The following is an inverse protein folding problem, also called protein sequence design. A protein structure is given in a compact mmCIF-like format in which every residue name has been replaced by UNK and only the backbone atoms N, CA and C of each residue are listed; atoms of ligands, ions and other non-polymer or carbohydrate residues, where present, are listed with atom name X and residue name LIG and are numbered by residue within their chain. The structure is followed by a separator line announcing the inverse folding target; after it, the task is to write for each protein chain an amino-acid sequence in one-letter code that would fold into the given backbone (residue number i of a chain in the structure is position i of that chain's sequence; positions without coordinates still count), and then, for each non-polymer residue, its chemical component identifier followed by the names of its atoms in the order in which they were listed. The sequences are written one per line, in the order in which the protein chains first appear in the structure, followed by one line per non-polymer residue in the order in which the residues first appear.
data_IF_410188077478
#
_entry.id   IF_410188077478
#
_cell.length_a   1.000
_cell.length_b   1.000
_cell.length_c   1.000
_cell.angle_alpha   90.00
_cell.angle_beta   90.00
_cell.angle_gamma   90.00
#
_symmetry.space_group_name_H-M   'P 1'
#
loop_
_entity.id
_entity.type
_entity.pdbx_description
1 polymer ?
#
# COMPACT_ATOMS: atom_id res chain seq x y z
N UNK A 1 11.89 -61.91 -25.04
CA UNK A 1 10.52 -61.94 -24.99
C UNK A 1 9.68 -60.82 -24.40
N UNK A 2 9.52 -59.73 -25.28
CA UNK A 2 7.87 -59.45 -25.08
C UNK A 2 7.60 -59.59 -24.00
N UNK A 3 6.92 -59.10 -23.06
CA UNK A 3 6.22 -59.09 -21.62
C UNK A 3 4.32 -59.13 -22.18
N UNK A 4 4.04 -60.54 -22.33
CA UNK A 4 2.59 -61.06 -22.70
C UNK A 4 1.79 -60.29 -22.37
N UNK A 5 0.74 -59.75 -22.97
CA UNK A 5 0.28 -58.73 -22.81
C UNK A 5 -1.01 -59.51 -22.90
N UNK A 6 -1.78 -60.36 -21.36
CA UNK A 6 -3.08 -61.16 -21.33
C UNK A 6 -3.35 -60.74 -19.98
N UNK A 7 -4.16 -59.74 -19.63
CA UNK A 7 -4.79 -59.37 -18.64
C UNK A 7 -5.36 -58.06 -18.43
N UNK A 8 -5.77 -57.39 -18.91
CA UNK A 8 -5.96 -56.07 -19.31
C UNK A 8 -7.56 -55.92 -19.15
N UNK A 9 -8.52 -55.67 -18.41
CA UNK A 9 -9.94 -55.62 -18.56
C UNK A 9 -10.03 -54.30 -19.49
N UNK A 10 -11.08 -54.23 -20.19
CA UNK A 10 -11.52 -53.05 -21.37
C UNK A 10 -12.50 -52.26 -20.05
N UNK A 11 -12.88 -52.50 -19.04
CA UNK A 11 -13.08 -51.63 -17.98
C UNK A 11 -11.70 -50.83 -17.06
N UNK A 12 -10.12 -51.13 -17.28
CA UNK A 12 -9.41 -50.74 -16.51
C UNK A 12 -8.55 -49.69 -18.22
N UNK A 13 -9.14 -49.96 -19.09
CA UNK A 13 -8.84 -49.19 -20.49
C UNK A 13 -9.59 -47.70 -20.10
N UNK A 14 -10.74 -48.16 -19.74
CA UNK A 14 -12.06 -47.51 -19.73
C UNK A 14 -11.40 -45.82 -18.38
N UNK A 15 -10.61 -46.75 -17.32
CA UNK A 15 -10.56 -46.15 -15.89
C UNK A 15 -9.33 -45.24 -16.32
N UNK A 16 -8.17 -45.95 -16.97
CA UNK A 16 -6.96 -44.89 -17.65
C UNK A 16 -7.29 -43.51 -18.62
N UNK A 17 -8.54 -44.24 -19.37
CA UNK A 17 -8.21 -42.89 -20.43
C UNK A 17 -9.20 -41.60 -19.59
N UNK A 18 -10.55 -42.16 -18.90
CA UNK A 18 -11.31 -41.12 -18.09
C UNK A 18 -10.35 -40.51 -17.03
N UNK A 19 -9.31 -41.32 -16.51
CA UNK A 19 -8.36 -40.42 -15.37
C UNK A 19 -7.39 -39.64 -16.01
N UNK A 20 -7.11 -40.16 -16.88
CA UNK A 20 -5.88 -38.57 -18.28
C UNK A 20 -6.95 -37.97 -18.37
N UNK A 21 -8.34 -37.61 -18.82
CA UNK A 21 -8.84 -37.01 -19.60
C UNK A 21 -9.55 -35.93 -18.24
N UNK A 22 -9.95 -36.26 -17.31
CA UNK A 22 -9.70 -35.16 -16.13
C UNK A 22 -9.07 -35.00 -15.69
N UNK A 23 -7.54 -35.60 -15.47
CA UNK A 23 -6.01 -34.71 -15.27
C UNK A 23 -5.76 -33.60 -16.66
N UNK A 24 -6.42 -33.38 -17.68
CA UNK A 24 -6.44 -32.30 -18.50
C UNK A 24 -6.95 -30.98 -18.21
N UNK A 25 -8.17 -30.96 -17.78
CA UNK A 25 -9.29 -30.04 -17.13
C UNK A 25 -8.84 -28.81 -16.10
N UNK A 26 -8.04 -28.97 -14.87
CA UNK A 26 -7.70 -28.32 -13.77
C UNK A 26 -6.27 -27.68 -14.10
N UNK A 27 -5.83 -27.38 -15.18
CA UNK A 27 -4.93 -26.63 -15.41
C UNK A 27 -4.98 -25.01 -15.49
N UNK A 28 -6.13 -24.37 -15.15
CA UNK A 28 -5.83 -23.22 -14.93
C UNK A 28 -5.03 -22.93 -13.92
N UNK A 29 -3.84 -22.36 -14.55
CA UNK A 29 -2.49 -21.74 -13.22
C UNK A 29 -3.33 -20.27 -13.68
N UNK A 30 -3.99 -19.37 -12.24
CA UNK A 30 -3.87 -18.46 -12.04
C UNK A 30 -2.49 -18.16 -12.19
N UNK A 31 -2.04 -17.19 -12.68
CA UNK A 31 -0.83 -16.78 -12.23
C UNK A 31 -1.06 -15.64 -11.20
N UNK A 32 -0.43 -16.41 -10.22
CA UNK A 32 -0.82 -15.87 -8.78
C UNK A 32 0.38 -15.19 -8.20
N UNK A 33 0.46 -13.89 -8.98
CA UNK A 33 1.19 -12.76 -8.42
C UNK A 33 1.92 -13.21 -6.96
N UNK A 34 2.87 -13.05 -6.80
CA UNK A 34 3.04 -13.84 -4.96
C UNK A 34 3.99 -12.87 -4.19
N UNK A 35 2.83 -12.25 -3.92
CA UNK A 35 2.55 -10.46 -2.62
C UNK A 35 4.20 -10.95 -1.91
N UNK A 36 5.32 -10.14 -2.42
CA UNK A 36 6.59 -10.62 -1.15
C UNK A 36 6.01 -9.73 0.47
N UNK A 37 6.51 -10.36 1.50
CA UNK A 37 6.05 -10.08 2.46
C UNK A 37 6.89 -8.86 2.82
N UNK A 38 6.15 -8.34 3.96
CA UNK A 38 7.22 -6.81 4.46
C UNK A 38 6.80 -5.80 3.58
N UNK A 39 7.21 -4.24 4.39
CA UNK A 39 7.16 -3.39 3.49
C UNK A 39 8.55 -2.88 3.11
N UNK A 40 8.36 -1.45 1.85
CA UNK A 40 10.01 -1.02 1.78
C UNK A 40 10.40 0.01 2.51
N UNK A 41 11.60 0.13 3.03
CA UNK A 41 11.93 0.97 3.63
C UNK A 41 11.59 2.38 3.21
N UNK A 42 11.64 3.80 4.24
CA UNK A 42 11.26 5.11 3.56
C UNK A 42 12.03 5.62 3.06
N UNK A 43 12.27 6.34 1.83
CA UNK A 43 13.78 6.82 1.06
C UNK A 43 13.51 8.41 1.95
N UNK A 44 14.52 8.63 1.97
CA UNK A 44 15.05 9.82 3.13
C UNK A 44 14.33 10.93 2.18
N UNK A 45 13.52 11.07 1.03
CA UNK A 45 13.52 11.91 0.52
C UNK A 45 12.24 11.54 -1.28
N UNK A 46 12.39 12.55 -1.66
CA UNK A 46 11.35 12.61 -3.07
C UNK A 46 12.90 11.94 -4.45
N UNK A 47 12.32 11.08 -5.37
CA UNK A 47 12.74 11.00 -6.19
C UNK A 47 13.43 12.35 -6.87
N UNK A 48 14.65 12.18 -7.51
CA UNK A 48 15.40 12.93 -8.62
C UNK A 48 14.63 13.04 -10.04
N UNK A 49 15.05 13.98 -10.58
CA UNK A 49 13.85 14.19 -12.10
C UNK A 49 15.07 13.10 -13.19
N UNK A 50 15.69 12.46 -13.02
CA UNK A 50 17.14 11.25 -13.50
C UNK A 50 16.91 10.27 -13.03
N UNK A 51 16.20 9.96 -12.34
CA UNK A 51 15.90 8.56 -11.64
C UNK A 51 15.83 7.87 -12.60
N UNK A 52 16.97 6.59 -12.55
CA UNK A 52 16.81 4.79 -13.04
C UNK A 52 15.90 4.16 -12.23
N UNK A 53 14.93 3.64 -12.34
CA UNK A 53 14.39 2.01 -12.15
C UNK A 53 15.05 0.79 -12.76
N UNK A 54 15.50 0.11 -11.63
CA UNK A 54 16.00 -1.13 -12.24
C UNK A 54 15.22 -2.32 -11.84
N UNK A 55 13.62 -1.53 -11.51
CA UNK A 55 12.33 -2.73 -11.14
C UNK A 55 11.36 -2.16 -11.35
N UNK A 56 10.44 -2.84 -11.73
CA UNK A 56 9.08 -2.22 -11.51
C UNK A 56 8.18 -2.82 -10.66
N UNK A 57 8.36 -4.38 -10.20
CA UNK A 57 7.43 -5.06 -9.29
C UNK A 57 8.27 -5.99 -8.44
N UNK A 58 7.73 -6.34 -7.46
CA UNK A 58 8.73 -7.09 -6.18
C UNK A 58 9.13 -8.25 -6.82
N UNK A 59 7.99 -9.01 -8.02
CA UNK A 59 8.78 -10.44 -8.81
C UNK A 59 10.02 -10.29 -10.12
N UNK A 60 10.13 -8.61 -10.22
CA UNK A 60 11.68 -7.72 -10.59
C UNK A 60 13.22 -8.67 -9.96
N UNK A 61 12.31 -8.16 -8.34
CA UNK A 61 13.72 -8.66 -7.36
C UNK A 61 13.75 -10.29 -7.05
N UNK A 62 15.50 -10.75 -6.84
CA UNK A 62 15.05 -11.82 -5.77
C UNK A 62 14.43 -12.10 -4.69
N UNK A 63 14.64 -13.68 -4.34
CA UNK A 63 14.26 -13.78 -3.32
C UNK A 63 13.15 -13.01 -2.20
N UNK A 64 13.08 -12.44 -1.14
CA UNK A 64 11.92 -12.00 -0.54
C UNK A 64 12.29 -10.31 -0.66
N UNK A 65 12.95 -10.04 -1.57
CA UNK A 65 13.06 -8.34 -1.70
C UNK A 65 12.33 -7.85 -2.78
N UNK A 66 11.88 -6.05 -2.46
CA UNK A 66 11.15 -5.74 -2.79
C UNK A 66 11.32 -4.90 -4.06
N UNK A 67 10.43 -4.44 -4.75
CA UNK A 67 10.77 -2.85 -5.65
C UNK A 67 10.62 -1.92 -4.74
N UNK A 68 11.63 -1.12 -4.22
CA UNK A 68 11.42 -0.39 -3.25
C UNK A 68 11.74 1.31 -4.17
N UNK A 69 11.24 2.49 -3.54
CA UNK A 69 11.17 3.51 -4.09
C UNK A 69 12.24 4.14 -3.36
N UNK A 70 13.59 5.02 -4.39
CA UNK A 70 14.29 5.45 -3.36
C UNK A 70 14.70 7.10 -3.95
N UNK A 71 15.77 7.67 -3.89
CA UNK A 71 15.46 9.10 -3.84
C UNK A 71 16.32 9.27 -5.57
N UNK A 72 16.93 7.51 -6.19
CA UNK A 72 17.33 7.57 -7.07
C UNK A 72 16.89 6.86 -8.51
N UNK A 73 15.80 6.08 -7.85
CA UNK A 73 14.60 5.24 -8.68
C UNK A 73 14.06 4.10 -7.67
N UNK A 74 13.59 3.35 -8.28
CA UNK A 74 13.75 2.28 -8.08
C UNK A 74 14.40 1.03 -8.14
N UNK A 75 14.91 0.35 -6.97
CA UNK A 75 15.44 -0.69 -6.49
C UNK A 75 15.08 -1.47 -5.79
N UNK A 76 15.89 -3.22 -5.72
CA UNK A 76 15.50 -4.08 -5.16
C UNK A 76 15.96 -4.09 -3.77
N UNK A 77 14.98 -3.96 -2.74
CA UNK A 77 16.14 -3.84 -1.28
C UNK A 77 14.99 -4.80 -0.70
N UNK A 78 15.68 -5.28 1.00
CA UNK A 78 15.12 -6.13 2.02
C UNK A 78 13.93 -5.36 2.24
N UNK A 79 12.72 -5.94 2.80
CA UNK A 79 11.52 -5.58 3.04
C UNK A 79 11.99 -4.61 4.73
N UNK A 80 11.74 -3.33 5.49
CA UNK A 80 11.87 -3.49 6.46
C UNK A 80 10.94 -3.90 7.26
N UNK A 81 11.58 -4.63 8.46
CA UNK A 81 11.18 -5.43 9.34
C UNK A 81 10.78 -4.19 10.14
N UNK A 82 10.89 -3.23 10.40
CA UNK A 82 10.59 -1.87 11.25
C UNK A 82 9.68 -0.96 11.23
N UNK A 83 9.38 -1.30 9.71
CA UNK A 83 8.20 -0.69 9.22
C UNK A 83 6.87 -0.63 9.09
N UNK A 84 6.12 -0.58 10.04
CA UNK A 84 4.90 -0.32 10.86
C UNK A 84 3.69 0.49 10.08
N UNK A 85 2.76 0.28 9.63
CA UNK A 85 1.79 0.93 8.84
C UNK A 85 0.24 1.05 10.11
N UNK A 86 -0.04 1.89 10.29
CA UNK A 86 -1.13 2.28 11.35
C UNK A 86 -2.72 2.18 10.03
N UNK A 87 -3.76 1.18 10.57
CA UNK A 87 -4.95 1.27 9.69
C UNK A 87 -5.56 2.94 8.64
N UNK A 88 -4.84 4.16 9.62
CA UNK A 88 -5.16 5.63 8.86
C UNK A 88 -4.15 5.33 7.88
N UNK A 89 -3.00 4.77 7.38
CA UNK A 89 -1.70 4.96 6.60
C UNK A 89 -0.55 5.72 7.41
N UNK A 90 -0.66 6.03 8.49
CA UNK A 90 0.01 6.48 9.59
C UNK A 90 1.14 5.67 9.71
N UNK A 91 2.63 5.94 9.78
CA UNK A 91 4.05 5.25 10.41
C UNK A 91 3.33 4.83 11.92
N UNK A 92 3.23 3.78 12.66
CA UNK A 92 2.93 3.42 13.58
C UNK A 92 4.63 3.52 14.04
N UNK A 93 4.54 3.85 16.03
CA UNK A 93 5.79 5.00 16.34
C UNK A 93 6.35 3.47 16.85
N UNK A 94 5.67 2.30 17.53
CA UNK A 94 6.84 1.57 17.88
C UNK A 94 5.45 0.20 18.05
N UNK A 95 6.18 -1.33 18.08
CA UNK A 95 4.93 -2.59 18.58
C UNK A 95 4.75 -2.26 19.81
N UNK A 96 3.69 -2.52 20.18
CA UNK A 96 3.02 -2.76 21.77
C UNK A 96 2.15 -4.08 22.01
N UNK A 97 2.03 -4.49 23.44
CA UNK A 97 1.41 -5.54 23.64
C UNK A 97 0.22 -5.04 24.57
N UNK A 98 0.10 -4.02 24.97
CA UNK A 98 -1.07 -2.68 25.49
C UNK A 98 -1.07 -1.80 25.23
N UNK A 99 -2.35 -0.87 25.48
CA UNK A 99 -2.27 0.94 25.40
C UNK A 99 -0.83 1.42 26.23
N UNK A 100 -0.74 1.07 27.12
CA UNK A 100 0.09 1.34 28.26
C UNK A 100 1.36 1.12 27.87
N UNK A 101 1.76 0.53 26.59
CA UNK A 101 2.88 0.70 26.12
C UNK A 101 3.35 1.55 25.02
N UNK A 102 2.08 2.51 24.86
CA UNK A 102 2.11 3.82 24.03
C UNK A 102 2.47 4.88 24.42
N UNK A 103 3.26 5.37 23.99
CA UNK A 103 3.50 7.35 24.75
C UNK A 103 2.33 7.97 23.71
N UNK A 104 2.13 8.99 24.51
CA UNK A 104 1.04 9.92 24.00
C UNK A 104 -0.32 9.23 23.77
N UNK A 105 -1.19 10.02 23.53
CA UNK A 105 -2.96 9.45 23.08
C UNK A 105 -2.79 8.18 21.72
N UNK A 106 -1.65 7.40 21.90
CA UNK A 106 -1.25 6.69 21.03
C UNK A 106 -2.57 5.18 21.73
N UNK A 107 -2.91 4.10 20.25
CA UNK A 107 -3.24 2.67 21.48
C UNK A 107 -2.86 1.87 20.39
N UNK A 108 -2.68 0.84 21.42
CA UNK A 108 -2.25 -0.27 20.87
C UNK A 108 -3.43 -1.33 20.02
N UNK A 109 -3.03 -0.78 18.46
CA UNK A 109 -3.67 -1.75 17.56
C UNK A 109 -3.19 -2.27 16.84
N UNK A 110 -3.82 -3.96 16.63
CA UNK A 110 -2.85 -5.02 16.58
C UNK A 110 -1.00 -5.13 16.69
N UNK A 111 -1.08 -5.14 17.86
CA UNK A 111 0.23 -5.47 18.29
C UNK A 111 1.44 -4.03 17.94
N UNK A 112 0.43 -2.85 17.32
CA UNK A 112 1.31 -1.84 17.21
C UNK A 112 0.72 -0.57 17.29
N UNK A 113 1.70 0.67 18.22
CA UNK A 113 1.16 1.56 18.66
C UNK A 113 0.78 2.96 17.56
N UNK A 114 -0.43 2.76 17.27
CA UNK A 114 -1.31 3.80 16.34
C UNK A 114 -2.04 4.89 16.91
N UNK A 115 -2.24 6.31 15.75
CA UNK A 115 -3.36 7.38 16.35
C UNK A 115 -4.56 6.55 16.64
N UNK A 116 -4.71 7.27 17.95
CA UNK A 116 -6.47 7.01 18.58
C UNK A 116 -7.21 7.49 17.40
N UNK A 117 -7.97 7.18 16.42
CA UNK A 117 -9.01 7.86 15.58
C UNK A 117 -9.82 8.78 16.39
N UNK A 118 -9.00 10.08 16.21
CA UNK A 118 -10.63 11.14 16.42
C UNK A 118 -11.65 10.79 15.98
N UNK A 119 -12.67 9.97 15.99
CA UNK A 119 -14.39 9.77 15.79
C UNK A 119 -14.64 11.78 15.37
N UNK A 120 -14.29 11.52 14.23
CA UNK A 120 -14.81 12.67 13.29
C UNK A 120 -14.96 12.09 12.24
N UNK A 121 -16.36 11.93 11.86
CA UNK A 121 -17.46 11.70 10.77
C UNK A 121 -17.16 13.18 10.11
N UNK A 122 -15.71 13.63 9.42
CA UNK A 122 -15.70 14.63 8.80
C UNK A 122 -14.72 14.20 7.84
N UNK A 123 -14.49 14.06 6.77
CA UNK A 123 -14.00 15.12 5.94
C UNK A 123 -12.75 15.36 5.50
N UNK A 124 -11.84 14.93 6.52
CA UNK A 124 -10.36 15.73 6.61
C UNK A 124 -9.37 14.88 6.47
N UNK A 125 -8.18 15.23 5.65
CA UNK A 125 -7.39 14.20 5.61
C UNK A 125 -6.26 14.71 6.46
N UNK A 126 -4.79 13.59 6.59
CA UNK A 126 -3.69 13.66 7.79
C UNK A 126 -3.23 15.44 7.61
N UNK A 127 -2.34 16.18 8.38
CA UNK A 127 -1.93 17.03 8.53
C UNK A 127 -2.44 18.54 8.47
N UNK A 128 -2.09 19.62 8.41
CA UNK A 128 -2.27 21.41 8.88
C UNK A 128 -2.20 21.92 7.82
N UNK A 129 -3.63 22.94 7.47
CA UNK A 129 -3.00 23.67 6.32
C UNK A 129 -1.82 24.74 6.67
N UNK A 130 -1.29 25.19 5.54
CA UNK A 130 -0.17 26.09 5.62
C UNK A 130 -1.01 27.37 5.89
N UNK A 131 -0.25 28.31 6.90
CA UNK A 131 -0.36 29.14 7.51
C UNK A 131 -0.97 30.61 6.69
N UNK A 132 -2.25 31.13 6.90
CA UNK A 132 -2.91 31.98 6.09
C UNK A 132 -1.93 33.06 6.60
N UNK A 133 -1.29 34.39 5.93
CA UNK A 133 -0.87 35.40 6.64
C UNK A 133 -2.06 36.38 5.47
N UNK A 134 -3.24 37.55 6.62
CA UNK A 134 -3.41 38.40 5.66
C UNK A 134 -3.11 39.96 5.68
N UNK A 135 -2.76 40.63 5.01
CA UNK A 135 -2.48 42.02 5.46
C UNK A 135 -3.48 42.64 5.97
N UNK A 136 -3.14 43.79 6.75
CA UNK A 136 -3.78 44.66 6.88
C UNK A 136 -4.91 45.39 6.02
N UNK A 137 -6.36 45.19 6.06
CA UNK A 137 -7.47 45.64 4.66
C UNK A 137 -7.61 44.68 3.66
N UNK A 138 -7.14 43.61 3.95
CA UNK A 138 -7.45 42.81 3.04
C UNK A 138 -8.72 41.66 3.41
N UNK A 139 -9.39 41.46 2.39
CA UNK A 139 -10.86 40.70 2.65
C UNK A 139 -10.82 39.73 1.58
N UNK A 140 -10.76 38.28 2.43
CA UNK A 140 -10.53 37.06 1.57
C UNK A 140 -11.74 36.85 0.59
N UNK A 141 -11.00 36.80 -0.50
CA UNK A 141 -11.78 36.13 -2.12
C UNK A 141 -12.87 35.02 -1.43
N UNK A 142 -14.09 35.25 -2.37
CA UNK A 142 -14.85 34.28 -2.00
C UNK A 142 -15.29 33.57 -3.31
N UNK A 143 -13.46 33.06 -3.70
CA UNK A 143 -13.63 32.24 -4.97
C UNK A 143 -13.36 30.88 -4.49
N UNK A 144 -14.20 29.96 -4.00
CA UNK A 144 -13.73 28.50 -3.35
C UNK A 144 -14.23 27.33 -4.10
N UNK A 145 -12.68 26.79 -4.43
CA UNK A 145 -12.30 25.45 -5.54
C UNK A 145 -12.84 24.29 -4.89
N UNK A 146 -13.03 24.34 -3.40
CA UNK A 146 -13.11 23.44 -2.90
C UNK A 146 -13.99 23.35 -1.29
N UNK A 147 -14.44 22.43 -1.01
CA UNK A 147 -15.23 22.66 0.50
C UNK A 147 -15.19 21.81 1.75
N UNK A 148 -14.18 20.62 0.79
CA UNK A 148 -13.49 19.67 1.97
C UNK A 148 -12.83 19.08 1.87
N UNK A 149 -11.49 18.27 2.46
CA UNK A 149 -10.30 17.58 2.12
C UNK A 149 -10.61 16.81 0.84
N UNK A 150 -12.05 16.22 0.88
CA UNK A 150 -12.28 14.29 -0.13
C UNK A 150 -12.65 15.38 -1.51
N UNK A 151 -12.64 16.54 -2.05
CA UNK A 151 -12.56 17.21 -3.26
C UNK A 151 -11.41 17.26 -3.75
N UNK A 152 -10.11 17.70 -2.83
CA UNK A 152 -8.70 17.45 -3.27
C UNK A 152 -8.65 16.49 -3.80
N UNK A 153 -7.90 16.19 -4.57
CA UNK A 153 -7.01 14.56 -5.38
C UNK A 153 -5.69 14.44 -4.40
N UNK A 154 -5.47 13.35 -4.00
CA UNK A 154 -4.25 12.86 -3.27
C UNK A 154 -4.76 12.94 -2.07
N UNK A 155 -3.36 13.69 -1.12
CA UNK A 155 -3.08 13.96 0.49
C UNK A 155 -3.46 15.42 0.48
N UNK A 156 -3.74 16.37 -0.44
CA UNK A 156 -4.06 17.80 -0.13
C UNK A 156 -5.48 18.14 0.36
N UNK A 157 -5.50 19.03 1.17
CA UNK A 157 -6.06 19.44 2.16
C UNK A 157 -7.10 20.92 1.54
N UNK A 158 -8.52 21.03 1.54
CA UNK A 158 -8.79 22.19 1.80
C UNK A 158 -8.46 23.54 2.54
N UNK A 159 -7.71 23.97 2.07
CA UNK A 159 -7.62 25.46 3.07
C UNK A 159 -7.92 26.99 2.55
N UNK A 160 -7.73 27.68 3.41
CA UNK A 160 -7.86 29.16 3.20
C UNK A 160 -7.04 29.98 2.83
N UNK A 161 -7.24 30.68 1.79
CA UNK A 161 -6.14 31.27 0.80
C UNK A 161 -6.86 32.75 1.11
N UNK A 162 -6.00 33.79 0.22
CA UNK A 162 -6.45 35.54 -0.31
C UNK A 162 -7.23 34.91 -1.35
N UNK A 163 -7.50 34.55 -1.83
CA UNK A 163 -8.20 34.04 -2.95
C UNK A 163 -9.74 33.52 -2.41
N UNK A 164 -9.51 32.38 -1.74
CA UNK A 164 -11.26 31.74 -1.34
C UNK A 164 -10.03 30.69 -1.06
N UNK A 165 -11.06 29.15 -0.78
CA UNK A 165 -10.40 28.16 -0.62
C UNK A 165 -10.11 27.13 -1.92
N UNK A 166 -8.53 26.77 -1.76
CA UNK A 166 -8.05 26.18 -2.00
C UNK A 166 -7.45 24.24 -1.94
N UNK A 167 -7.24 23.88 -2.79
CA UNK A 167 -6.52 22.34 -2.78
C UNK A 167 -4.78 22.43 -2.37
N UNK A 168 -4.49 22.88 -1.06
CA UNK A 168 -3.13 22.64 -0.76
C UNK A 168 -2.42 21.39 -0.08
N UNK A 169 -1.13 21.66 -0.58
CA UNK A 169 -0.33 20.33 0.12
C UNK A 169 -0.04 20.70 2.03
N UNK A 170 -0.82 19.63 2.84
CA UNK A 170 -0.41 19.95 4.39
C UNK A 170 0.60 19.99 4.84
N UNK A 171 1.44 20.67 5.67
CA UNK A 171 2.34 20.92 6.22
C UNK A 171 2.36 20.15 7.82
#
# INVERSE_FOLDING_TARGET
LVVSIESISVNMIFAITFGFLTFLSLGNLANGKFDKAGLCPLPPGPTVSNAINYCNEDDDCKDAMKCCPTILGRRCMNPDAKRIICPDGSKAQQTCKADSDCHNNLKCTNGICCPEKADSNDDTKSGSCPQLIVPAGYTIGKDDECRGDLQCSGRRKCCQTLAGKRCLLPV
#
